data_IF_020125350976
#
_entry.id   IF_020125350976
#
_cell.length_a   1.000
_cell.length_b   1.000
_cell.length_c   1.000
_cell.angle_alpha   90.00
_cell.angle_beta   90.00
_cell.angle_gamma   90.00
#
_symmetry.space_group_name_H-M   'P 1'
#
loop_
_entity.id
_entity.type
_entity.pdbx_description
1 polymer ?
#
# COMPACT_ATOMS: atom_id res chain seq x y z
N UNK A 1 32.58 -0.62 -19.71
CA UNK A 1 31.89 -0.16 -18.25
C UNK A 1 31.50 -1.00 -17.94
N UNK A 2 31.99 -1.81 -16.38
CA UNK A 2 31.51 -2.60 -15.97
C UNK A 2 31.05 -2.19 -14.47
N UNK A 3 30.30 -2.45 -14.10
CA UNK A 3 29.83 -2.16 -12.17
C UNK A 3 30.75 -2.37 -11.17
N UNK A 4 31.13 -2.01 -10.57
CA UNK A 4 32.23 -2.81 -9.71
C UNK A 4 31.27 -3.38 -8.75
N UNK A 5 31.65 -4.47 -7.69
CA UNK A 5 30.82 -4.72 -7.08
C UNK A 5 30.23 -4.24 -5.76
N UNK A 6 30.31 -3.04 -5.21
CA UNK A 6 29.85 -1.81 -4.41
C UNK A 6 28.46 -1.25 -5.17
N UNK A 7 28.66 -1.21 -6.43
CA UNK A 7 27.56 -0.79 -7.80
C UNK A 7 26.49 -2.45 -7.79
N UNK A 8 27.29 -2.81 -7.90
CA UNK A 8 26.09 -4.16 -8.05
C UNK A 8 25.48 -4.25 -6.35
N UNK A 9 26.16 -4.57 -5.24
CA UNK A 9 25.11 -4.14 -3.77
C UNK A 9 24.06 -2.86 -3.96
N UNK A 10 24.72 -2.00 -4.39
CA UNK A 10 23.26 -1.04 -4.29
C UNK A 10 22.13 -1.23 -5.44
N UNK A 11 22.25 -2.13 -6.41
CA UNK A 11 21.50 -2.57 -7.54
C UNK A 11 20.67 -3.97 -6.76
N UNK A 12 21.30 -4.50 -6.52
CA UNK A 12 20.15 -5.40 -5.40
C UNK A 12 19.33 -4.88 -3.88
N UNK A 13 20.15 -4.19 -3.27
CA UNK A 13 19.33 -3.21 -2.70
C UNK A 13 18.09 -2.37 -3.04
N UNK A 14 18.27 -1.30 -4.59
CA UNK A 14 17.61 -1.18 -5.54
C UNK A 14 16.13 -2.09 -5.52
N UNK A 15 16.38 -3.07 -5.88
CA UNK A 15 15.88 -4.53 -6.21
C UNK A 15 15.19 -5.09 -5.51
N UNK A 16 15.51 -5.11 -4.07
CA UNK A 16 14.87 -5.50 -2.72
C UNK A 16 13.82 -4.46 -2.38
N UNK A 17 13.75 -2.82 -2.66
CA UNK A 17 12.68 -1.96 -2.74
C UNK A 17 12.01 -1.60 -3.52
N UNK A 18 12.45 -2.52 -4.99
CA UNK A 18 11.47 -2.11 -6.60
C UNK A 18 10.26 -2.87 -6.55
N UNK A 19 10.74 -4.72 -5.56
CA UNK A 19 9.47 -5.82 -5.61
C UNK A 19 8.36 -5.19 -4.55
N UNK A 20 8.09 -4.08 -3.63
CA UNK A 20 7.28 -4.01 -3.44
C UNK A 20 6.65 -2.54 -3.57
N UNK A 21 6.51 -1.73 -4.45
CA UNK A 21 5.67 -1.02 -5.37
C UNK A 21 5.15 -1.76 -6.82
N UNK A 22 6.32 -3.11 -7.27
CA UNK A 22 5.40 -3.96 -8.16
C UNK A 22 4.39 -4.84 -7.59
N UNK A 23 4.87 -5.39 -6.60
CA UNK A 23 2.69 -6.37 -5.91
C UNK A 23 2.15 -5.09 -5.64
N UNK A 24 2.60 -3.78 -5.35
CA UNK A 24 1.28 -2.91 -5.37
C UNK A 24 0.34 -2.72 -6.32
N UNK A 25 1.30 -2.36 -7.54
CA UNK A 25 0.98 -1.95 -9.24
C UNK A 25 -0.09 -3.03 -9.82
N UNK A 26 0.77 -4.70 -9.19
CA UNK A 26 0.22 -5.85 -9.99
C UNK A 26 -1.50 -6.49 -8.91
N UNK A 27 -1.33 -5.44 -7.57
CA UNK A 27 -2.67 -5.52 -7.01
C UNK A 27 -3.61 -4.56 -7.36
N UNK A 28 -3.36 -3.59 -8.56
CA UNK A 28 -3.93 -2.40 -9.13
C UNK A 28 -4.48 -3.04 -10.33
N UNK A 29 -4.40 -4.09 -11.32
CA UNK A 29 -3.70 -3.83 -12.58
C UNK A 29 -4.15 -5.26 -12.54
N UNK A 30 -4.07 -6.03 -11.61
CA UNK A 30 -5.23 -7.30 -12.59
C UNK A 30 -6.57 -8.08 -12.62
N UNK A 31 -6.55 -8.46 -14.17
CA UNK A 31 -7.26 -8.09 -15.12
C UNK A 31 -8.60 -9.36 -14.66
N UNK A 32 -8.48 -10.55 -13.37
CA UNK A 32 -9.52 -11.08 -12.97
C UNK A 32 -10.53 -10.87 -12.22
N UNK A 33 -10.60 -9.59 -11.60
CA UNK A 33 -11.82 -9.20 -11.18
C UNK A 33 -12.04 -7.94 -10.51
N UNK A 34 -13.25 -7.29 -10.02
CA UNK A 34 -13.27 -5.87 -9.25
C UNK A 34 -11.98 -5.74 -8.09
N UNK A 35 -10.67 -5.01 -8.26
CA UNK A 35 -9.43 -4.59 -7.86
C UNK A 35 -9.64 -3.69 -6.85
N UNK A 36 -10.90 -2.93 -6.64
CA UNK A 36 -11.08 -1.57 -5.89
C UNK A 36 -10.91 -1.88 -4.27
N UNK A 37 -11.41 -3.06 -4.07
CA UNK A 37 -11.34 -3.81 -2.48
C UNK A 37 -9.87 -3.72 -2.35
N UNK A 38 -8.85 -4.08 -3.21
CA UNK A 38 -7.30 -4.11 -2.84
C UNK A 38 -6.57 -2.87 -2.61
N UNK A 39 -7.02 -1.88 -2.68
CA UNK A 39 -6.18 -0.42 -3.10
C UNK A 39 -6.15 -0.11 -2.12
N UNK A 40 -6.49 0.04 -1.12
CA UNK A 40 -5.98 0.40 0.38
C UNK A 40 -4.87 -0.40 1.01
N UNK A 41 -5.61 -1.31 0.87
CA UNK A 41 -4.54 -2.31 2.28
C UNK A 41 -3.56 -2.40 1.05
N UNK A 42 -2.88 -2.22 -0.56
CA UNK A 42 -1.89 -2.03 -1.37
C UNK A 42 -1.22 -0.57 -0.68
N UNK A 43 -1.67 0.39 -0.83
CA UNK A 43 -1.27 1.47 -0.55
C UNK A 43 -0.84 1.24 0.94
N UNK A 44 -1.15 0.79 2.00
CA UNK A 44 -0.82 0.31 2.78
C UNK A 44 0.63 -0.44 3.36
N UNK A 45 0.20 -1.27 2.60
CA UNK A 45 1.40 -2.46 2.82
C UNK A 45 2.84 -2.09 2.11
N UNK A 46 2.45 -1.23 1.12
CA UNK A 46 3.67 -0.33 0.65
C UNK A 46 3.96 0.78 1.38
N UNK A 47 3.63 1.74 1.60
CA UNK A 47 3.99 2.83 3.09
C UNK A 47 4.78 2.16 4.24
N UNK A 48 4.27 0.74 4.40
CA UNK A 48 4.87 0.30 5.64
C UNK A 48 5.87 -0.44 5.28
N UNK A 49 5.94 -0.75 4.59
CA UNK A 49 7.07 -1.39 3.69
C UNK A 49 8.01 -0.70 3.38
N UNK A 50 8.17 0.53 2.89
CA UNK A 50 9.18 1.56 2.47
C UNK A 50 9.60 2.51 3.89
N UNK A 51 8.63 2.32 5.01
CA UNK A 51 8.61 2.80 5.98
C UNK A 51 9.61 2.22 6.82
N UNK A 52 9.82 1.13 6.99
CA UNK A 52 10.84 0.14 7.72
C UNK A 52 11.75 0.14 7.12
N UNK A 53 12.08 0.17 5.61
CA UNK A 53 13.50 0.30 4.53
C UNK A 53 14.18 1.42 4.82
N UNK A 54 13.10 2.47 5.00
CA UNK A 54 13.87 4.37 5.12
C UNK A 54 14.18 4.09 6.62
N UNK A 55 13.72 3.41 7.45
CA UNK A 55 14.50 3.80 8.89
C UNK A 55 15.93 2.23 8.96
N UNK A 56 16.36 1.33 8.23
CA UNK A 56 17.14 0.38 7.76
C UNK A 56 18.95 1.24 7.60
N UNK A 57 19.66 1.22 8.14
CA UNK A 57 21.06 1.54 7.69
C UNK A 57 21.42 1.55 6.72
N UNK A 58 21.39 -0.06 5.99
CA UNK A 58 21.93 -0.25 4.92
C UNK A 58 20.98 0.41 3.48
N UNK A 59 19.97 1.40 3.76
CA UNK A 59 19.18 1.82 2.42
C UNK A 59 19.63 3.35 2.69
N UNK A 60 20.09 3.84 3.39
CA UNK A 60 19.97 4.86 3.73
C UNK A 60 20.94 5.96 2.47
N UNK A 61 21.58 5.59 1.37
CA UNK A 61 21.39 6.24 -0.21
C UNK A 61 20.18 6.63 -0.81
N UNK A 62 19.30 5.25 -0.43
CA UNK A 62 18.17 6.07 -1.13
C UNK A 62 16.76 6.50 -0.39
N UNK A 63 17.41 7.26 1.25
CA UNK A 63 16.52 8.23 1.76
C UNK A 63 15.36 8.89 1.34
N UNK A 64 15.97 9.78 0.39
CA UNK A 64 15.37 10.90 -0.45
C UNK A 64 14.83 10.32 -1.22
N UNK A 65 14.68 9.38 -1.69
CA UNK A 65 14.12 8.78 -2.83
C UNK A 65 12.69 8.34 -2.12
N UNK A 66 12.56 7.34 -0.85
CA UNK A 66 11.88 6.61 -0.11
C UNK A 66 10.78 7.64 0.33
N UNK A 67 11.83 8.53 0.78
CA UNK A 67 11.07 10.53 1.87
C UNK A 67 10.06 10.86 0.33
N UNK A 68 10.65 10.90 -0.88
CA UNK A 68 9.32 11.32 -1.96
C UNK A 68 8.48 10.61 -1.87
N UNK A 69 8.53 8.62 -2.43
CA UNK A 69 8.16 8.05 -2.92
C UNK A 69 6.36 7.54 -1.70
N UNK A 70 7.27 7.69 -0.33
CA UNK A 70 6.04 7.88 0.65
C UNK A 70 5.30 9.25 0.81
N UNK A 71 5.68 10.08 0.68
CA UNK A 71 5.15 11.32 0.32
C UNK A 71 3.72 11.46 -0.51
N UNK A 72 4.25 10.61 -1.89
CA UNK A 72 3.16 10.21 -2.97
C UNK A 72 2.14 9.10 -2.53
N UNK A 73 2.27 8.57 -1.78
CA UNK A 73 2.08 7.09 -1.19
C UNK A 73 0.54 7.59 -0.22
N UNK A 74 1.30 8.61 0.37
CA UNK A 74 -0.02 9.40 1.50
C UNK A 74 -0.87 10.13 0.48
N UNK A 75 0.16 10.77 -0.47
CA UNK A 75 -1.62 12.01 -1.16
C UNK A 75 -2.51 10.37 -2.41
N UNK A 76 -2.22 9.73 -2.64
CA UNK A 76 -2.94 8.73 -3.20
C UNK A 76 -3.82 7.74 -2.19
N UNK A 77 -3.21 7.71 -1.22
CA UNK A 77 -4.31 7.08 -0.06
C UNK A 77 -5.30 7.91 0.49
N UNK A 78 -5.08 9.90 0.96
CA UNK A 78 -5.87 9.93 0.78
C UNK A 78 -6.36 10.22 -0.07
N UNK A 79 -6.47 10.66 -1.22
CA UNK A 79 -7.38 10.37 -2.47
C UNK A 79 -8.30 9.59 -2.68
N UNK A 80 -7.87 8.00 -2.17
CA UNK A 80 -8.47 6.71 -2.21
C UNK A 80 -9.89 6.73 -1.40
N UNK A 81 -9.37 7.36 -0.12
CA UNK A 81 -9.69 7.30 1.54
C UNK A 81 -10.74 8.18 1.15
N UNK A 82 -10.83 9.63 0.16
CA UNK A 82 -11.84 10.32 0.36
C UNK A 82 -12.95 9.75 -0.67
N UNK A 83 -12.79 8.78 -0.92
CA UNK A 83 -14.21 8.20 -2.07
C UNK A 83 -14.32 6.63 -1.24
N UNK A 84 -15.80 6.48 -0.63
CA UNK A 84 -16.61 5.62 0.17
C UNK A 84 -16.60 4.01 -0.95
N UNK A 85 -16.34 4.03 -2.44
CA UNK A 85 -16.46 3.35 -2.79
C UNK A 85 -15.43 2.27 -2.82
N UNK A 86 -14.41 2.42 -2.25
CA UNK A 86 -13.46 1.65 -1.78
C UNK A 86 -13.28 0.95 -0.78
N UNK A 87 -14.37 1.53 0.21
CA UNK A 87 -14.37 0.78 1.60
C UNK A 87 -15.26 0.43 1.44
N UNK A 88 -16.50 0.79 0.53
CA UNK A 88 -17.81 -0.76 0.49
C UNK A 88 -17.33 -1.95 -0.15
N UNK A 89 -16.40 -1.13 -1.40
CA UNK A 89 -15.48 -2.47 -2.25
C UNK A 89 -15.02 -3.82 -1.01
N UNK A 90 -14.41 -2.94 -0.41
CA UNK A 90 -13.57 -3.57 0.80
C UNK A 90 -14.66 -4.68 1.43
N UNK A 91 -15.78 -4.05 1.79
CA UNK A 91 -16.75 -4.91 2.61
C UNK A 91 -16.97 -5.41 1.99
N UNK A 92 -17.47 -5.23 0.56
CA UNK A 92 -18.27 -6.39 -0.03
C UNK A 92 -17.37 -7.84 -0.51
N UNK A 93 -15.89 -7.63 -0.43
CA UNK A 93 -15.25 -8.70 -1.21
C UNK A 93 -15.50 -10.01 -0.15
N UNK A 94 -16.33 -10.90 -0.39
CA UNK A 94 -16.49 -12.04 0.20
C UNK A 94 -15.53 -12.92 0.74
N UNK A 95 -13.87 -12.79 0.47
CA UNK A 95 -12.96 -13.34 0.74
C UNK A 95 -12.57 -12.64 2.28
N UNK A 96 -12.28 -11.35 2.01
CA UNK A 96 -11.78 -10.85 3.05
C UNK A 96 -12.95 -9.98 4.08
N UNK A 97 -13.74 -9.47 3.78
CA UNK A 97 -14.88 -8.62 4.34
C UNK A 97 -14.50 -7.25 4.92
N UNK A 98 -14.97 -7.48 6.51
CA UNK A 98 -14.34 -6.71 6.82
C UNK A 98 -13.25 -6.76 7.78
N UNK A 99 -12.57 -7.82 7.57
CA UNK A 99 -11.80 -8.44 8.09
C UNK A 99 -10.33 -7.08 8.18
N UNK A 100 -9.89 -6.62 7.26
CA UNK A 100 -8.51 -6.02 7.08
C UNK A 100 -9.18 -4.81 7.58
N UNK A 101 -10.43 -4.14 7.82
CA UNK A 101 -10.89 -3.04 8.32
C UNK A 101 -10.33 -2.93 9.89
N UNK A 102 -11.15 -3.66 10.56
CA UNK A 102 -10.79 -4.64 11.54
C UNK A 102 -9.77 -4.67 12.17
N UNK A 103 -8.79 -5.68 11.36
CA UNK A 103 -7.49 -5.58 12.08
C UNK A 103 -6.47 -4.28 11.93
N UNK A 104 -6.86 -2.93 11.02
CA UNK A 104 -5.62 -2.46 11.03
C UNK A 104 -6.38 -0.63 11.18
N UNK A 105 -7.25 -0.73 11.39
CA UNK A 105 -8.11 0.46 11.19
C UNK A 105 -8.82 0.71 12.37
N UNK A 106 -8.77 -0.44 13.38
CA UNK A 106 -9.78 -0.88 14.61
C UNK A 106 -10.95 -0.61 14.75
N UNK A 107 -11.35 -0.43 16.27
CA UNK A 107 -12.86 -0.83 16.06
C UNK A 107 -14.11 1.19 15.93
N UNK A 108 -13.34 1.47 16.34
CA UNK A 108 -14.48 2.78 15.99
C UNK A 108 -14.42 3.29 14.54
N UNK A 109 -13.41 2.94 13.41
CA UNK A 109 -14.10 3.19 12.26
C UNK A 109 -14.41 1.75 11.61
N UNK A 110 -13.77 0.26 12.01
CA UNK A 110 -14.79 -0.45 11.49
C UNK A 110 -16.27 0.14 11.97
N UNK A 111 -16.63 0.66 13.18
CA UNK A 111 -18.22 0.54 13.44
C UNK A 111 -18.75 1.51 12.89
N UNK A 112 -17.74 2.63 12.52
CA UNK A 112 -18.34 3.77 11.16
C UNK A 112 -18.46 2.88 9.57
N UNK A 113 -17.62 1.99 9.06
CA UNK A 113 -17.46 2.07 7.90
C UNK A 113 -18.84 0.74 7.93
N UNK A 114 -19.47 0.01 8.69
CA UNK A 114 -20.30 -0.85 8.80
C UNK A 114 -21.66 -0.49 9.18
N UNK A 115 -21.71 0.82 9.61
CA UNK A 115 -23.35 1.61 9.94
C UNK A 115 -23.38 2.46 8.60
N UNK A 116 -21.88 2.93 7.88
CA UNK A 116 -21.74 4.02 6.90
C UNK A 116 -22.60 3.15 5.82
N UNK A 117 -21.90 1.96 5.20
CA UNK A 117 -22.62 1.24 4.23
C UNK A 117 -24.14 0.51 4.84
N UNK A 118 -24.73 0.68 5.73
CA UNK A 118 -26.49 0.45 5.56
C UNK A 118 -26.79 2.03 5.30
N UNK A 119 -26.31 2.70 5.61
CA UNK A 119 -26.96 3.92 4.95
C UNK A 119 -27.17 4.07 3.79
N UNK A 120 -25.99 3.74 2.66
CA UNK A 120 -25.91 3.95 1.45
C UNK A 120 -26.24 2.94 0.23
N UNK A 121 -27.09 1.66 1.10
CA UNK A 121 -27.55 0.51 0.31
C UNK A 121 -29.08 0.91 0.77
#
# INVERSE_FOLDING_TARGET
>A
LELSEAEWEKVHLLLSLLVHPKKAQQAFSTEGGPMLHTALPALEALHWAWSTHKSATQYSTFKSGLEAGLGKIEEYYERTSESDVYIIAMLLDPAQKSKHIWKYWGNELFTWAMKHAEEII
#
